data_IF_977077193738
#
_entry.id   IF_977077193738
#
_cell.length_a   1.000
_cell.length_b   1.000
_cell.length_c   1.000
_cell.angle_alpha   90.00
_cell.angle_beta   90.00
_cell.angle_gamma   90.00
#
_symmetry.space_group_name_H-M   'P 1'
#
loop_
_entity.id
_entity.type
_entity.pdbx_description
1 polymer ?
2 non-polymer ?
3 non-polymer ?
4 non-polymer ?
5 water ?
#
# COMPACT_ATOMS: atom_id res chain seq x y z
N UNK A 31 16.04 15.96 4.69
CA UNK A 31 15.38 14.75 4.12
C UNK A 31 16.31 13.55 4.30
N UNK A 32 15.79 12.37 4.68
CA UNK A 32 16.59 11.16 4.67
C UNK A 32 17.16 10.92 3.27
N UNK A 33 18.20 10.09 3.25
CA UNK A 33 18.77 9.57 2.03
C UNK A 33 17.67 8.88 1.22
N UNK A 34 17.66 9.11 -0.07
CA UNK A 34 16.69 8.52 -0.98
C UNK A 34 17.39 7.40 -1.78
N UNK A 35 16.72 6.93 -2.83
CA UNK A 35 17.19 5.83 -3.68
C UNK A 35 17.27 6.30 -5.13
N UNK A 36 18.31 5.93 -5.85
CA UNK A 36 18.42 6.11 -7.29
C UNK A 36 18.13 4.74 -7.91
N UNK A 37 17.06 4.57 -8.70
CA UNK A 37 16.70 3.26 -9.22
C UNK A 37 17.84 2.47 -9.83
N UNK A 38 18.70 3.15 -10.60
CA UNK A 38 19.76 2.41 -11.28
C UNK A 38 20.88 2.02 -10.35
N UNK A 39 20.89 2.44 -9.09
CA UNK A 39 21.89 2.07 -8.12
C UNK A 39 21.36 0.97 -7.20
N UNK A 40 20.17 0.44 -7.50
CA UNK A 40 19.60 -0.61 -6.66
C UNK A 40 19.86 -2.01 -7.23
N UNK A 41 19.77 -3.02 -6.35
CA UNK A 41 19.67 -4.40 -6.80
C UNK A 41 18.21 -4.68 -7.12
N UNK A 42 17.94 -5.21 -8.30
CA UNK A 42 16.60 -5.50 -8.77
C UNK A 42 16.40 -6.98 -8.84
N UNK A 43 15.39 -7.47 -8.13
CA UNK A 43 15.10 -8.88 -8.06
C UNK A 43 13.78 -9.21 -8.73
N UNK A 44 13.71 -10.47 -9.19
CA UNK A 44 12.54 -10.94 -9.93
C UNK A 44 12.29 -12.38 -9.52
N UNK A 45 11.07 -12.67 -9.07
CA UNK A 45 10.65 -14.01 -8.71
C UNK A 45 9.37 -14.33 -9.47
N UNK A 46 9.38 -15.48 -10.18
CA UNK A 46 8.17 -15.95 -10.85
C UNK A 46 7.35 -16.75 -9.88
N UNK A 47 6.19 -16.27 -9.51
CA UNK A 47 5.36 -16.94 -8.51
C UNK A 47 4.38 -17.91 -9.18
N UNK A 48 4.12 -17.70 -10.46
CA UNK A 48 3.31 -18.61 -11.27
C UNK A 48 3.74 -18.40 -12.71
N UNK A 49 3.42 -19.27 -13.68
CA UNK A 49 3.78 -18.95 -15.06
C UNK A 49 3.13 -17.61 -15.40
N UNK A 50 3.85 -16.70 -16.03
CA UNK A 50 3.28 -15.39 -16.39
C UNK A 50 2.94 -14.44 -15.22
N UNK A 51 3.30 -14.76 -13.96
CA UNK A 51 3.24 -13.76 -12.89
C UNK A 51 4.62 -13.71 -12.24
N UNK A 52 5.32 -12.58 -12.45
CA UNK A 52 6.67 -12.35 -11.93
C UNK A 52 6.66 -11.06 -11.11
N UNK A 53 7.07 -11.15 -9.82
CA UNK A 53 7.15 -10.00 -8.93
C UNK A 53 8.56 -9.46 -8.91
N UNK A 54 8.66 -8.15 -9.10
CA UNK A 54 9.89 -7.38 -9.02
C UNK A 54 9.98 -6.68 -7.67
N UNK A 55 11.19 -6.56 -7.17
CA UNK A 55 11.49 -5.84 -5.94
C UNK A 55 12.88 -5.27 -6.00
N UNK A 56 13.17 -4.27 -5.17
CA UNK A 56 14.52 -3.90 -4.92
C UNK A 56 14.93 -4.37 -3.56
N UNK A 57 16.23 -4.61 -3.39
CA UNK A 57 16.77 -5.22 -2.20
C UNK A 57 18.00 -4.46 -1.71
N UNK A 58 18.00 -4.06 -0.45
CA UNK A 58 19.15 -3.36 0.12
C UNK A 58 19.32 -3.75 1.55
N UNK A 59 20.57 -4.01 1.97
CA UNK A 59 20.90 -4.25 3.35
C UNK A 59 21.08 -5.72 3.67
N UNK A 60 21.63 -5.95 4.86
CA UNK A 60 21.72 -7.26 5.51
C UNK A 60 21.01 -7.25 6.84
N UNK A 61 20.58 -8.42 7.31
CA UNK A 61 19.86 -8.51 8.55
C UNK A 61 18.51 -9.20 8.35
N UNK A 62 17.68 -9.14 9.38
CA UNK A 62 16.35 -9.74 9.27
C UNK A 62 15.62 -9.14 8.08
N UNK A 63 14.86 -9.98 7.37
CA UNK A 63 14.13 -9.56 6.18
C UNK A 63 12.92 -8.73 6.53
N UNK A 64 12.77 -7.61 5.84
CA UNK A 64 11.66 -6.69 5.98
C UNK A 64 11.11 -6.42 4.58
N UNK A 65 9.85 -6.75 4.33
CA UNK A 65 9.19 -6.65 3.04
C UNK A 65 8.20 -5.48 3.07
N UNK A 66 8.45 -4.49 2.22
CA UNK A 66 7.67 -3.26 2.15
C UNK A 66 6.67 -3.37 1.00
N UNK A 67 5.42 -3.05 1.29
CA UNK A 67 4.32 -3.24 0.33
C UNK A 67 3.53 -1.94 0.16
N UNK A 68 3.67 -1.33 -1.01
CA UNK A 68 3.09 -0.02 -1.31
C UNK A 68 1.60 -0.10 -1.57
N UNK A 69 1.04 1.08 -1.72
CA UNK A 69 -0.38 1.27 -1.98
C UNK A 69 -0.73 1.66 -3.42
N UNK A 70 -1.94 2.20 -3.58
CA UNK A 70 -2.44 2.60 -4.86
C UNK A 70 -2.31 4.11 -5.01
N UNK A 71 -1.84 4.67 -6.15
CA UNK A 71 -1.21 3.99 -7.27
C UNK A 71 0.27 4.30 -7.17
N UNK A 72 1.04 3.38 -6.59
CA UNK A 72 2.39 3.71 -6.15
C UNK A 72 3.40 2.77 -6.77
N UNK A 73 4.49 2.47 -6.05
CA UNK A 73 5.71 1.88 -6.61
C UNK A 73 6.56 1.46 -5.42
N UNK A 74 7.51 0.55 -5.66
CA UNK A 74 8.58 0.37 -4.68
C UNK A 74 9.16 1.70 -4.24
N UNK A 75 9.23 2.61 -5.22
CA UNK A 75 9.90 3.88 -5.04
C UNK A 75 9.20 4.78 -4.04
N UNK A 76 7.94 4.48 -3.70
CA UNK A 76 7.31 5.20 -2.61
C UNK A 76 8.02 5.01 -1.27
N UNK A 77 8.82 3.94 -1.13
CA UNK A 77 9.61 3.66 0.06
C UNK A 77 11.00 4.20 -0.05
N UNK A 78 11.28 5.07 -1.00
CA UNK A 78 12.64 5.56 -1.25
C UNK A 78 13.33 6.15 -0.03
N UNK A 79 12.59 6.80 0.88
CA UNK A 79 13.20 7.34 2.09
C UNK A 79 13.33 6.35 3.22
N UNK A 80 12.63 5.21 3.15
CA UNK A 80 12.73 4.21 4.18
C UNK A 80 13.77 3.14 3.85
N UNK A 81 14.03 2.88 2.59
CA UNK A 81 14.88 1.76 2.21
C UNK A 81 16.28 1.98 2.79
N UNK A 82 16.94 3.14 2.54
CA UNK A 82 18.29 3.30 3.08
C UNK A 82 18.33 3.28 4.58
N UNK A 83 17.35 3.95 5.21
CA UNK A 83 17.31 4.07 6.65
C UNK A 83 17.17 2.71 7.31
N UNK A 84 16.28 1.86 6.80
CA UNK A 84 16.11 0.53 7.36
C UNK A 84 17.34 -0.33 7.13
N UNK A 85 17.93 -0.24 5.95
CA UNK A 85 19.16 -0.98 5.70
C UNK A 85 20.23 -0.55 6.70
N UNK A 86 20.36 0.77 6.89
CA UNK A 86 21.38 1.26 7.80
C UNK A 86 21.15 0.77 9.21
N UNK A 87 19.89 0.65 9.61
CA UNK A 87 19.52 0.24 10.95
C UNK A 87 19.73 -1.26 11.16
N UNK A 88 20.13 -2.00 10.13
CA UNK A 88 20.49 -3.39 10.26
C UNK A 88 19.45 -4.39 9.74
N UNK A 89 18.69 -3.99 8.69
CA UNK A 89 17.69 -4.86 8.07
C UNK A 89 18.00 -5.06 6.62
N UNK A 90 17.56 -6.25 6.15
CA UNK A 90 17.53 -6.58 4.74
C UNK A 90 16.17 -6.20 4.18
N UNK A 91 16.14 -5.13 3.40
CA UNK A 91 14.90 -4.57 2.94
C UNK A 91 14.56 -5.07 1.56
N UNK A 92 13.34 -5.56 1.38
CA UNK A 92 12.81 -5.98 0.09
C UNK A 92 11.59 -5.11 -0.21
N UNK A 93 11.76 -4.16 -1.10
CA UNK A 93 10.69 -3.25 -1.44
C UNK A 93 10.03 -3.67 -2.74
N UNK A 94 8.79 -4.10 -2.66
CA UNK A 94 8.11 -4.70 -3.80
C UNK A 94 7.60 -3.66 -4.80
N UNK A 95 7.52 -4.02 -6.09
CA UNK A 95 6.44 -3.58 -6.97
C UNK A 95 5.31 -4.55 -6.79
N UNK A 96 4.20 -4.11 -6.24
CA UNK A 96 3.10 -5.04 -6.04
C UNK A 96 2.54 -5.46 -7.40
N UNK A 97 1.83 -6.59 -7.41
CA UNK A 97 1.25 -7.06 -8.63
C UNK A 97 0.40 -5.97 -9.26
N UNK A 98 0.60 -5.80 -10.58
CA UNK A 98 -0.07 -4.74 -11.32
C UNK A 98 0.81 -3.55 -11.61
N UNK A 99 1.98 -3.46 -10.95
CA UNK A 99 2.76 -2.23 -10.94
C UNK A 99 4.17 -2.41 -11.45
N UNK A 100 4.68 -1.36 -12.07
CA UNK A 100 6.08 -1.27 -12.36
C UNK A 100 6.59 -2.44 -13.20
N UNK A 101 7.65 -3.09 -12.74
CA UNK A 101 8.22 -4.22 -13.46
C UNK A 101 7.59 -5.52 -13.03
N UNK A 102 6.59 -5.54 -12.13
CA UNK A 102 5.85 -6.75 -11.81
C UNK A 102 4.82 -7.01 -12.89
N UNK A 103 4.38 -8.26 -13.02
CA UNK A 103 3.36 -8.59 -14.01
C UNK A 103 2.08 -7.86 -13.67
N UNK A 104 1.29 -7.60 -14.71
CA UNK A 104 0.01 -6.90 -14.63
C UNK A 104 -1.03 -7.56 -15.53
N UNK A 105 -1.46 -8.76 -15.18
CA UNK A 105 -2.48 -9.44 -15.98
C UNK A 105 -3.76 -8.59 -15.89
N UNK A 106 -4.64 -8.68 -16.91
CA UNK A 106 -5.85 -7.87 -16.95
C UNK A 106 -7.00 -8.36 -16.09
N UNK A 107 -7.04 -9.62 -15.73
CA UNK A 107 -8.21 -10.19 -15.08
C UNK A 107 -8.40 -9.64 -13.67
N UNK A 108 -9.61 -9.26 -13.31
CA UNK A 108 -9.87 -8.72 -11.99
C UNK A 108 -9.48 -9.68 -10.88
N UNK A 109 -9.78 -10.96 -11.04
CA UNK A 109 -9.64 -11.89 -9.93
C UNK A 109 -8.17 -12.22 -9.64
N UNK A 110 -7.26 -11.81 -10.53
CA UNK A 110 -5.84 -11.90 -10.22
C UNK A 110 -5.43 -10.98 -9.07
N UNK A 111 -6.28 -10.05 -8.68
CA UNK A 111 -5.95 -9.02 -7.70
C UNK A 111 -6.82 -9.13 -6.45
N UNK A 112 -7.47 -10.26 -6.22
CA UNK A 112 -8.12 -10.47 -4.94
C UNK A 112 -7.07 -10.78 -3.88
N UNK A 113 -7.39 -10.52 -2.59
CA UNK A 113 -6.40 -10.70 -1.54
C UNK A 113 -5.95 -12.14 -1.42
N UNK A 114 -6.89 -13.04 -1.59
CA UNK A 114 -6.51 -14.43 -1.46
C UNK A 114 -5.39 -14.76 -2.42
N UNK A 115 -5.49 -14.35 -3.66
CA UNK A 115 -4.48 -14.64 -4.67
C UNK A 115 -3.21 -13.84 -4.36
N UNK A 116 -3.34 -12.59 -4.01
CA UNK A 116 -2.17 -11.77 -3.74
C UNK A 116 -1.37 -12.32 -2.58
N UNK A 117 -2.04 -12.72 -1.49
CA UNK A 117 -1.33 -13.24 -0.34
C UNK A 117 -0.66 -14.54 -0.67
N UNK A 118 -1.33 -15.43 -1.38
CA UNK A 118 -0.72 -16.69 -1.69
C UNK A 118 0.55 -16.45 -2.51
N UNK A 119 0.50 -15.49 -3.43
CA UNK A 119 1.67 -15.17 -4.23
C UNK A 119 2.80 -14.61 -3.37
N UNK A 120 2.49 -13.80 -2.35
CA UNK A 120 3.56 -13.33 -1.47
C UNK A 120 4.18 -14.48 -0.67
N UNK A 121 3.41 -15.50 -0.31
CA UNK A 121 3.96 -16.68 0.34
C UNK A 121 4.87 -17.42 -0.62
N UNK A 122 4.47 -17.58 -1.87
CA UNK A 122 5.31 -18.19 -2.87
C UNK A 122 6.61 -17.40 -3.05
N UNK A 123 6.51 -16.08 -3.02
CA UNK A 123 7.67 -15.24 -3.10
C UNK A 123 8.66 -15.57 -2.00
N UNK A 124 8.21 -15.62 -0.75
CA UNK A 124 9.09 -16.00 0.34
C UNK A 124 9.68 -17.38 0.09
N UNK A 125 8.85 -18.33 -0.35
CA UNK A 125 9.34 -19.70 -0.58
C UNK A 125 10.50 -19.70 -1.56
N UNK A 126 10.36 -18.99 -2.66
CA UNK A 126 11.35 -19.07 -3.72
C UNK A 126 12.62 -18.31 -3.33
N UNK A 127 12.50 -17.29 -2.47
CA UNK A 127 13.65 -16.63 -1.87
C UNK A 127 14.28 -17.41 -0.74
N UNK A 128 13.60 -18.46 -0.28
CA UNK A 128 14.12 -19.25 0.80
C UNK A 128 14.05 -18.57 2.16
N UNK A 129 13.02 -17.75 2.36
CA UNK A 129 12.79 -17.01 3.58
C UNK A 129 11.69 -17.68 4.36
N UNK A 130 11.98 -18.15 5.56
CA UNK A 130 10.92 -18.70 6.40
C UNK A 130 9.91 -17.62 6.79
N UNK A 131 10.39 -16.45 7.15
CA UNK A 131 9.51 -15.38 7.60
C UNK A 131 10.13 -14.05 7.24
N UNK A 132 9.25 -13.05 7.12
CA UNK A 132 9.70 -11.69 6.97
C UNK A 132 8.83 -10.83 7.85
N UNK A 133 9.35 -9.65 8.20
CA UNK A 133 8.51 -8.58 8.70
C UNK A 133 7.80 -7.97 7.50
N UNK A 134 6.51 -7.78 7.59
CA UNK A 134 5.74 -7.16 6.52
C UNK A 134 5.27 -5.79 6.96
N UNK A 135 5.61 -4.77 6.18
CA UNK A 135 5.21 -3.39 6.40
C UNK A 135 4.45 -2.92 5.18
N UNK A 136 3.23 -2.48 5.33
CA UNK A 136 2.43 -2.05 4.18
C UNK A 136 1.85 -0.66 4.41
N UNK A 137 1.50 -0.04 3.31
CA UNK A 137 0.76 1.22 3.32
C UNK A 137 -0.44 1.09 2.40
N UNK A 138 -1.60 1.60 2.81
CA UNK A 138 -2.74 1.71 1.89
C UNK A 138 -3.13 0.29 1.49
N UNK A 139 -3.34 -0.05 0.21
CA UNK A 139 -3.68 -1.42 -0.16
C UNK A 139 -2.63 -2.40 0.33
N UNK A 140 -1.37 -1.97 0.32
CA UNK A 140 -0.33 -2.85 0.86
C UNK A 140 -0.49 -3.12 2.35
N UNK A 141 -1.02 -2.14 3.08
CA UNK A 141 -1.42 -2.33 4.46
C UNK A 141 -2.49 -3.37 4.63
N UNK A 142 -3.53 -3.27 3.80
CA UNK A 142 -4.55 -4.30 3.81
C UNK A 142 -3.94 -5.67 3.59
N UNK A 143 -3.08 -5.77 2.58
CA UNK A 143 -2.42 -7.03 2.28
C UNK A 143 -1.67 -7.58 3.52
N UNK A 144 -0.84 -6.74 4.16
CA UNK A 144 -0.05 -7.30 5.25
C UNK A 144 -0.94 -7.73 6.41
N UNK A 145 -2.08 -7.08 6.64
CA UNK A 145 -2.97 -7.58 7.68
C UNK A 145 -3.44 -8.98 7.33
N UNK A 146 -3.87 -9.14 6.07
CA UNK A 146 -4.33 -10.43 5.56
C UNK A 146 -3.22 -11.47 5.69
N UNK A 147 -1.94 -11.12 5.41
CA UNK A 147 -0.83 -12.04 5.57
C UNK A 147 -0.69 -12.45 7.03
N UNK A 148 -0.79 -11.50 7.95
CA UNK A 148 -0.66 -11.82 9.37
C UNK A 148 -1.81 -12.71 9.81
N UNK A 149 -3.00 -12.48 9.30
CA UNK A 149 -4.13 -13.28 9.70
C UNK A 149 -4.05 -14.71 9.18
N UNK A 150 -3.77 -14.90 7.89
CA UNK A 150 -3.87 -16.18 7.22
C UNK A 150 -2.54 -16.92 7.13
N UNK A 151 -1.41 -16.22 7.24
CA UNK A 151 -0.10 -16.83 7.16
C UNK A 151 0.80 -16.38 8.29
N UNK A 152 0.37 -16.41 9.55
CA UNK A 152 1.16 -15.92 10.66
C UNK A 152 2.50 -16.62 10.73
N UNK A 153 2.58 -17.87 10.31
CA UNK A 153 3.83 -18.56 10.43
C UNK A 153 4.92 -17.99 9.51
N UNK A 154 4.53 -17.19 8.53
CA UNK A 154 5.45 -16.58 7.59
C UNK A 154 5.70 -15.11 7.90
N UNK A 155 4.98 -14.56 8.86
CA UNK A 155 5.01 -13.14 9.16
C UNK A 155 5.65 -12.98 10.51
N UNK A 156 6.88 -12.51 10.59
CA UNK A 156 7.56 -12.36 11.86
C UNK A 156 6.90 -11.28 12.71
N UNK A 157 6.47 -10.20 12.05
CA UNK A 157 5.83 -9.03 12.64
C UNK A 157 5.17 -8.26 11.53
N UNK A 158 4.19 -7.45 11.83
CA UNK A 158 3.39 -6.76 10.83
C UNK A 158 3.21 -5.30 11.24
N UNK A 159 3.37 -4.41 10.27
CA UNK A 159 3.07 -3.00 10.50
C UNK A 159 2.26 -2.46 9.35
N UNK A 160 1.36 -1.55 9.62
CA UNK A 160 0.58 -0.86 8.60
C UNK A 160 0.65 0.63 8.81
N UNK A 161 0.88 1.35 7.72
CA UNK A 161 0.70 2.78 7.67
C UNK A 161 -0.70 3.09 7.12
N UNK A 162 -1.50 3.74 7.96
CA UNK A 162 -2.78 4.36 7.60
C UNK A 162 -3.92 3.34 7.56
N UNK A 163 -3.68 2.17 7.00
CA UNK A 163 -4.75 1.22 6.79
C UNK A 163 -5.02 0.43 8.08
N UNK A 164 -6.24 0.49 8.63
CA UNK A 164 -6.55 -0.25 9.83
C UNK A 164 -6.90 -1.69 9.50
N UNK A 165 -6.95 -2.50 10.57
CA UNK A 165 -7.49 -3.84 10.53
C UNK A 165 -8.91 -3.83 11.10
N UNK A 166 -9.86 -4.07 10.19
CA UNK A 166 -11.29 -4.13 10.46
C UNK A 166 -11.74 -5.57 10.16
N UNK A 167 -12.21 -6.33 11.15
CA UNK A 167 -12.77 -7.65 10.82
C UNK A 167 -13.95 -7.51 9.88
N UNK A 168 -14.04 -8.44 8.94
CA UNK A 168 -15.20 -8.53 8.09
C UNK A 168 -16.47 -8.75 8.93
N UNK A 169 -17.52 -8.04 8.54
CA UNK A 169 -18.84 -8.19 9.12
C UNK A 169 -19.67 -9.03 8.15
N UNK A 170 -19.98 -10.29 8.50
CA UNK A 170 -20.70 -11.16 7.58
C UNK A 170 -22.15 -10.74 7.40
N UNK A 171 -22.62 -9.75 8.16
CA UNK A 171 -24.02 -9.33 8.07
C UNK A 171 -24.14 -8.09 7.17
N UNK A 172 -23.05 -7.63 6.56
CA UNK A 172 -23.08 -6.43 5.74
C UNK A 172 -22.29 -6.66 4.46
N UNK A 173 -22.92 -6.38 3.31
CA UNK A 173 -22.25 -6.44 2.03
C UNK A 173 -21.20 -5.33 1.95
N UNK A 174 -20.08 -5.57 1.26
CA UNK A 174 -19.11 -4.50 1.02
C UNK A 174 -19.72 -3.26 0.36
N UNK A 175 -20.65 -3.49 -0.57
CA UNK A 175 -21.33 -2.40 -1.26
C UNK A 175 -21.95 -1.47 -0.22
N UNK A 176 -22.78 -2.03 0.67
CA UNK A 176 -23.34 -1.31 1.81
C UNK A 176 -22.27 -0.45 2.51
N UNK A 177 -21.21 -1.12 2.98
CA UNK A 177 -20.20 -0.44 3.79
C UNK A 177 -19.64 0.77 3.04
N UNK A 178 -19.31 0.58 1.75
CA UNK A 178 -18.69 1.64 0.95
C UNK A 178 -19.69 2.77 0.75
N UNK A 179 -20.96 2.44 0.51
CA UNK A 179 -21.97 3.46 0.30
C UNK A 179 -22.25 4.21 1.61
N UNK A 180 -21.89 3.62 2.76
CA UNK A 180 -22.18 4.18 4.07
C UNK A 180 -21.12 5.17 4.53
N UNK A 181 -20.16 5.53 3.67
CA UNK A 181 -19.09 6.45 4.03
C UNK A 181 -18.83 7.38 2.86
N UNK A 182 -19.15 8.69 2.95
CA UNK A 182 -19.05 9.60 1.80
C UNK A 182 -17.66 9.64 1.18
N UNK A 183 -16.61 9.51 2.01
CA UNK A 183 -15.26 9.71 1.53
C UNK A 183 -14.78 8.50 0.74
N UNK A 184 -15.54 7.38 0.75
CA UNK A 184 -15.23 6.23 -0.09
C UNK A 184 -15.90 6.28 -1.48
N UNK A 185 -16.54 7.39 -1.86
CA UNK A 185 -17.28 7.47 -3.12
C UNK A 185 -16.43 7.17 -4.35
N UNK A 186 -15.17 7.58 -4.32
CA UNK A 186 -14.26 7.35 -5.41
C UNK A 186 -14.16 5.85 -5.65
N UNK A 187 -14.35 5.02 -4.62
CA UNK A 187 -14.22 3.58 -4.80
C UNK A 187 -15.32 3.08 -5.72
N UNK A 188 -16.53 3.68 -5.68
CA UNK A 188 -17.55 3.30 -6.61
C UNK A 188 -17.16 3.70 -8.04
N UNK A 189 -16.57 4.87 -8.19
CA UNK A 189 -16.11 5.31 -9.50
C UNK A 189 -15.10 4.32 -10.09
N UNK A 190 -14.27 3.75 -9.21
CA UNK A 190 -13.26 2.79 -9.61
C UNK A 190 -13.79 1.42 -10.00
N UNK A 191 -15.08 1.13 -9.82
CA UNK A 191 -15.59 -0.21 -10.07
C UNK A 191 -15.65 -0.57 -11.56
N UNK A 192 -16.25 0.29 -12.40
CA UNK A 192 -16.53 -0.08 -13.77
C UNK A 192 -15.23 -0.15 -14.57
N UNK A 193 -14.86 -1.31 -15.10
CA UNK A 193 -13.56 -1.42 -15.77
C UNK A 193 -13.50 -0.48 -16.97
N UNK A 194 -12.41 0.23 -17.10
CA UNK A 194 -12.11 1.12 -18.21
C UNK A 194 -12.28 2.60 -17.92
N UNK A 195 -13.15 2.91 -16.97
CA UNK A 195 -13.53 4.30 -16.80
C UNK A 195 -12.39 5.05 -16.10
N UNK A 196 -12.03 4.61 -14.89
CA UNK A 196 -10.95 5.28 -14.18
C UNK A 196 -9.62 5.10 -14.90
N UNK A 197 -9.45 3.95 -15.57
CA UNK A 197 -8.22 3.75 -16.32
C UNK A 197 -7.98 4.89 -17.31
N UNK A 198 -9.01 5.21 -18.09
CA UNK A 198 -8.84 6.18 -19.16
C UNK A 198 -8.52 7.54 -18.55
N UNK A 199 -9.23 7.89 -17.47
CA UNK A 199 -8.97 9.18 -16.87
C UNK A 199 -7.57 9.30 -16.28
N UNK A 200 -7.13 8.27 -15.56
CA UNK A 200 -5.82 8.27 -14.92
C UNK A 200 -4.68 8.25 -15.94
N UNK A 201 -4.91 7.56 -17.06
CA UNK A 201 -3.88 7.39 -18.10
C UNK A 201 -3.80 8.57 -19.06
N UNK A 202 -4.79 9.45 -19.06
CA UNK A 202 -4.90 10.46 -20.10
C UNK A 202 -3.70 11.37 -20.09
N UNK A 203 -3.24 11.77 -18.88
CA UNK A 203 -2.10 12.68 -18.73
C UNK A 203 -1.40 12.25 -17.44
N UNK A 204 -0.38 11.41 -17.55
CA UNK A 204 0.20 10.78 -16.38
C UNK A 204 0.83 11.84 -15.48
N UNK A 205 1.51 12.84 -16.03
CA UNK A 205 2.12 13.86 -15.21
C UNK A 205 1.04 14.58 -14.42
N UNK A 206 -0.09 14.87 -15.05
CA UNK A 206 -1.20 15.52 -14.35
C UNK A 206 -1.72 14.62 -13.24
N UNK A 207 -1.89 13.34 -13.53
CA UNK A 207 -2.36 12.39 -12.57
C UNK A 207 -1.47 12.41 -11.33
N UNK A 208 -0.17 12.24 -11.46
CA UNK A 208 0.66 12.09 -10.27
C UNK A 208 0.86 13.41 -9.57
N UNK A 209 0.93 14.54 -10.30
CA UNK A 209 1.02 15.81 -9.63
C UNK A 209 -0.25 16.12 -8.85
N UNK A 210 -1.38 15.67 -9.34
CA UNK A 210 -2.67 15.90 -8.69
C UNK A 210 -2.83 15.06 -7.44
N UNK A 211 -2.37 13.81 -7.50
CA UNK A 211 -2.51 12.90 -6.38
C UNK A 211 -1.49 13.16 -5.29
N UNK A 212 -0.23 13.29 -5.63
CA UNK A 212 0.83 13.28 -4.62
C UNK A 212 1.03 14.69 -4.08
N UNK A 213 0.18 15.02 -3.10
CA UNK A 213 0.15 16.37 -2.51
C UNK A 213 -0.02 16.22 -1.01
N UNK A 214 0.47 17.23 -0.27
CA UNK A 214 0.15 17.30 1.14
C UNK A 214 -1.33 17.62 1.31
N UNK A 215 -1.85 17.36 2.51
CA UNK A 215 -3.27 17.54 2.82
C UNK A 215 -3.73 18.97 2.50
N UNK A 216 -2.89 19.94 2.86
CA UNK A 216 -3.20 21.35 2.74
C UNK A 216 -3.04 21.80 1.29
N UNK A 217 -2.47 20.96 0.43
CA UNK A 217 -2.27 21.27 -0.98
C UNK A 217 -3.30 20.56 -1.88
N UNK A 218 -4.27 19.87 -1.29
CA UNK A 218 -5.11 18.95 -2.05
C UNK A 218 -5.97 19.72 -3.06
N UNK A 219 -6.05 19.17 -4.29
CA UNK A 219 -6.85 19.69 -5.37
C UNK A 219 -8.03 18.77 -5.68
N UNK A 220 -8.24 17.70 -4.90
CA UNK A 220 -9.27 16.69 -5.15
C UNK A 220 -10.17 16.55 -3.95
N UNK A 221 -11.42 16.14 -4.17
CA UNK A 221 -12.29 15.66 -3.09
C UNK A 221 -12.81 14.25 -3.39
N UNK A 222 -12.44 13.28 -2.54
CA UNK A 222 -12.77 11.86 -2.74
C UNK A 222 -14.27 11.59 -2.57
N UNK A 223 -15.01 12.55 -1.98
CA UNK A 223 -16.39 12.31 -1.61
C UNK A 223 -17.34 12.80 -2.70
N UNK A 224 -16.80 13.44 -3.74
CA UNK A 224 -17.64 14.09 -4.73
C UNK A 224 -17.37 13.59 -6.16
N UNK A 225 -17.02 12.31 -6.34
CA UNK A 225 -16.39 11.87 -7.60
C UNK A 225 -17.39 11.34 -8.63
N UNK A 226 -18.30 10.46 -8.21
CA UNK A 226 -19.25 9.91 -9.16
C UNK A 226 -20.18 11.01 -9.69
N UNK A 227 -20.62 11.90 -8.80
CA UNK A 227 -21.47 13.01 -9.21
C UNK A 227 -20.75 13.81 -10.29
N UNK A 228 -19.48 14.15 -10.01
CA UNK A 228 -18.69 15.05 -10.84
C UNK A 228 -18.38 14.42 -12.19
N UNK A 229 -18.26 13.08 -12.23
CA UNK A 229 -17.92 12.37 -13.44
C UNK A 229 -16.43 11.98 -13.55
N UNK A 230 -15.68 12.11 -12.46
CA UNK A 230 -14.28 11.70 -12.46
C UNK A 230 -13.48 12.44 -11.41
N UNK A 231 -12.25 11.97 -11.17
CA UNK A 231 -11.35 12.51 -10.18
C UNK A 231 -10.92 13.93 -10.49
N UNK A 232 -10.68 14.23 -11.77
CA UNK A 232 -9.95 15.45 -12.12
C UNK A 232 -10.83 16.46 -12.86
N UNK A 233 -12.14 16.25 -12.84
CA UNK A 233 -13.01 17.12 -13.63
C UNK A 233 -13.00 18.56 -13.11
N UNK A 234 -12.73 18.75 -11.81
CA UNK A 234 -12.73 20.09 -11.23
C UNK A 234 -11.34 20.58 -10.85
N UNK A 235 -10.30 19.79 -11.17
CA UNK A 235 -8.94 20.04 -10.73
C UNK A 235 -8.12 20.69 -11.83
N UNK A 236 -6.99 21.37 -11.51
CA UNK A 236 -6.21 22.05 -12.54
C UNK A 236 -5.75 21.15 -13.67
N UNK A 237 -5.82 21.67 -14.89
CA UNK A 237 -5.23 20.98 -16.02
C UNK A 237 -3.71 20.89 -15.85
N UNK A 238 -3.10 21.92 -15.28
CA UNK A 238 -1.65 21.99 -15.10
C UNK A 238 -1.38 22.22 -13.62
N UNK A 239 -1.51 21.18 -12.78
CA UNK A 239 -1.27 21.36 -11.36
C UNK A 239 0.18 21.78 -11.07
N UNK A 240 0.33 22.54 -9.99
CA UNK A 240 1.65 22.85 -9.46
C UNK A 240 2.24 21.58 -8.84
N UNK A 241 3.54 21.67 -8.62
CA UNK A 241 4.25 20.59 -7.98
C UNK A 241 4.08 20.71 -6.47
N UNK A 242 3.65 19.66 -5.79
CA UNK A 242 3.63 19.63 -4.34
C UNK A 242 5.01 19.88 -3.77
N UNK A 243 5.03 20.52 -2.59
CA UNK A 243 6.27 20.63 -1.83
C UNK A 243 6.87 19.26 -1.48
N UNK A 244 6.08 18.19 -1.52
CA UNK A 244 6.56 16.89 -1.12
C UNK A 244 7.45 16.22 -2.16
N UNK A 245 7.37 16.61 -3.45
CA UNK A 245 7.99 15.87 -4.51
C UNK A 245 8.72 16.77 -5.50
N UNK A 246 9.70 16.22 -6.21
CA UNK A 246 10.34 16.93 -7.30
C UNK A 246 9.74 16.50 -8.63
N UNK A 247 10.04 17.26 -9.69
CA UNK A 247 9.67 16.93 -11.04
C UNK A 247 10.26 15.58 -11.43
N UNK A 248 11.50 15.31 -11.03
CA UNK A 248 12.19 14.08 -11.39
C UNK A 248 11.46 12.91 -10.76
N UNK A 249 11.02 13.07 -9.51
CA UNK A 249 10.31 11.99 -8.83
C UNK A 249 8.97 11.73 -9.53
N UNK A 250 8.22 12.76 -9.92
CA UNK A 250 6.98 12.59 -10.66
C UNK A 250 7.26 11.82 -11.94
N UNK A 251 8.31 12.20 -12.67
CA UNK A 251 8.60 11.57 -13.92
C UNK A 251 8.95 10.09 -13.75
N UNK A 252 9.49 9.68 -12.61
CA UNK A 252 9.72 8.26 -12.39
C UNK A 252 8.37 7.53 -12.39
N UNK A 253 7.40 8.06 -11.64
CA UNK A 253 6.09 7.44 -11.61
C UNK A 253 5.45 7.41 -13.00
N UNK A 254 5.60 8.51 -13.75
CA UNK A 254 5.08 8.54 -15.11
C UNK A 254 5.67 7.41 -15.92
N UNK A 255 6.98 7.23 -15.86
CA UNK A 255 7.60 6.20 -16.66
C UNK A 255 7.14 4.81 -16.25
N UNK A 256 6.93 4.59 -14.95
CA UNK A 256 6.54 3.29 -14.48
C UNK A 256 5.12 2.96 -14.97
N UNK A 257 4.23 3.94 -14.98
CA UNK A 257 2.85 3.67 -15.34
C UNK A 257 2.60 3.69 -16.85
N UNK A 258 3.58 4.08 -17.66
CA UNK A 258 3.50 3.81 -19.10
C UNK A 258 3.59 2.32 -19.42
N UNK A 259 4.20 1.49 -18.53
CA UNK A 259 4.41 0.06 -18.80
C UNK A 259 3.09 -0.71 -18.89
N UNK A 260 2.21 -0.57 -17.88
CA UNK A 260 1.02 -1.39 -17.75
C UNK A 260 -0.21 -0.55 -17.45
N UNK A 261 -0.04 0.75 -17.20
CA UNK A 261 -1.20 1.60 -16.97
C UNK A 261 -1.88 1.24 -15.67
N UNK A 262 -3.15 1.58 -15.57
CA UNK A 262 -3.86 1.56 -14.30
C UNK A 262 -4.86 0.43 -14.16
N UNK A 263 -5.01 -0.46 -15.15
CA UNK A 263 -5.98 -1.52 -15.02
C UNK A 263 -5.66 -2.47 -13.87
N UNK A 264 -4.45 -2.98 -13.83
CA UNK A 264 -4.08 -3.86 -12.72
C UNK A 264 -4.18 -3.17 -11.37
N UNK A 265 -3.61 -1.97 -11.24
CA UNK A 265 -3.78 -1.22 -9.99
C UNK A 265 -5.23 -1.08 -9.60
N UNK A 266 -6.10 -0.67 -10.54
CA UNK A 266 -7.50 -0.46 -10.19
C UNK A 266 -8.20 -1.75 -9.84
N UNK A 267 -7.71 -2.86 -10.37
CA UNK A 267 -8.33 -4.14 -10.10
C UNK A 267 -8.23 -4.50 -8.61
N UNK A 268 -7.27 -3.90 -7.88
CA UNK A 268 -7.22 -4.12 -6.43
C UNK A 268 -8.51 -3.71 -5.74
N UNK A 269 -9.24 -2.76 -6.33
CA UNK A 269 -10.48 -2.24 -5.81
C UNK A 269 -11.70 -3.01 -6.26
N UNK A 270 -11.54 -4.02 -7.14
CA UNK A 270 -12.69 -4.62 -7.83
C UNK A 270 -12.97 -6.04 -7.34
N UNK A 271 -12.50 -6.36 -6.13
CA UNK A 271 -12.70 -7.68 -5.55
C UNK A 271 -13.34 -7.56 -4.17
N UNK A 272 -14.19 -6.54 -3.97
CA UNK A 272 -14.68 -6.28 -2.63
C UNK A 272 -15.50 -7.44 -2.08
N UNK A 273 -16.37 -8.07 -2.89
CA UNK A 273 -17.15 -9.21 -2.40
C UNK A 273 -16.27 -10.43 -2.17
N UNK A 274 -15.37 -10.69 -3.09
CA UNK A 274 -14.52 -11.85 -3.01
C UNK A 274 -13.64 -11.74 -1.77
N UNK A 275 -13.09 -10.56 -1.54
CA UNK A 275 -12.25 -10.33 -0.37
C UNK A 275 -13.02 -10.49 0.93
N UNK A 276 -14.25 -9.97 0.96
CA UNK A 276 -15.08 -10.09 2.15
C UNK A 276 -15.37 -11.56 2.44
N UNK A 277 -15.69 -12.35 1.43
CA UNK A 277 -15.97 -13.75 1.63
C UNK A 277 -14.74 -14.45 2.21
N UNK A 278 -13.55 -14.16 1.70
CA UNK A 278 -12.34 -14.78 2.20
C UNK A 278 -12.09 -14.37 3.64
N UNK A 279 -12.23 -13.08 3.92
CA UNK A 279 -11.99 -12.55 5.26
C UNK A 279 -12.91 -13.19 6.29
N UNK A 280 -14.16 -13.43 5.93
CA UNK A 280 -15.11 -14.03 6.87
C UNK A 280 -14.59 -15.38 7.36
N UNK A 281 -13.74 -16.07 6.59
CA UNK A 281 -13.23 -17.38 6.98
C UNK A 281 -12.27 -17.29 8.16
N UNK A 282 -11.76 -16.10 8.47
CA UNK A 282 -10.75 -15.89 9.49
C UNK A 282 -11.38 -15.35 10.77
N UNK A 283 -12.71 -15.25 10.78
CA UNK A 283 -13.36 -14.51 11.84
C UNK A 283 -13.12 -15.21 13.17
N UNK A 284 -12.83 -14.40 14.18
CA UNK A 284 -12.59 -14.89 15.51
C UNK A 284 -11.11 -15.02 15.82
N UNK A 285 -10.26 -15.12 14.77
CA UNK A 285 -8.83 -15.33 15.01
C UNK A 285 -8.23 -14.00 15.45
N UNK A 286 -7.28 -14.03 16.39
CA UNK A 286 -6.61 -12.85 16.85
C UNK A 286 -5.21 -12.89 16.30
N UNK A 287 -4.71 -11.71 15.99
CA UNK A 287 -3.33 -11.53 15.61
C UNK A 287 -2.50 -11.37 16.88
N UNK A 288 -1.57 -12.32 17.05
CA UNK A 288 -0.73 -12.41 18.24
C UNK A 288 0.74 -12.19 17.97
N UNK A 289 1.13 -12.10 16.69
CA UNK A 289 2.49 -11.70 16.38
C UNK A 289 2.63 -10.21 16.65
N UNK A 290 3.86 -9.71 16.78
CA UNK A 290 4.06 -8.29 17.01
C UNK A 290 3.41 -7.46 15.90
N UNK A 291 2.77 -6.36 16.25
CA UNK A 291 1.96 -5.60 15.31
C UNK A 291 1.98 -4.13 15.66
N UNK A 292 2.11 -3.30 14.63
CA UNK A 292 2.20 -1.86 14.74
C UNK A 292 1.19 -1.23 13.81
N UNK A 293 0.43 -0.25 14.28
CA UNK A 293 -0.50 0.52 13.47
C UNK A 293 -0.09 1.97 13.54
N UNK A 294 0.25 2.56 12.41
CA UNK A 294 0.66 3.95 12.35
C UNK A 294 -0.44 4.74 11.67
N UNK A 295 -0.98 5.74 12.37
CA UNK A 295 -2.04 6.59 11.87
C UNK A 295 -1.44 7.92 11.44
N UNK A 296 -2.16 8.58 10.52
CA UNK A 296 -1.77 9.83 9.90
C UNK A 296 -2.89 10.83 10.15
N UNK A 297 -2.59 11.92 10.85
CA UNK A 297 -3.62 12.87 11.29
C UNK A 297 -4.49 13.40 10.16
N UNK A 298 -3.88 13.71 9.01
CA UNK A 298 -4.50 14.42 7.92
C UNK A 298 -4.79 13.47 6.75
N UNK A 299 -4.83 12.15 6.93
CA UNK A 299 -5.40 11.29 5.91
C UNK A 299 -6.91 11.32 6.06
N UNK A 300 -7.62 11.91 5.09
CA UNK A 300 -9.03 12.19 5.28
C UNK A 300 -9.88 11.03 4.77
N UNK A 301 -9.25 9.96 4.23
CA UNK A 301 -9.97 8.76 3.86
C UNK A 301 -9.72 7.67 4.90
N UNK A 302 -8.43 7.35 5.11
CA UNK A 302 -8.03 6.41 6.15
C UNK A 302 -7.77 7.18 7.43
N UNK A 303 -8.88 7.62 8.08
CA UNK A 303 -8.74 8.51 9.21
C UNK A 303 -8.26 7.71 10.41
N UNK A 304 -7.52 8.38 11.32
CA UNK A 304 -7.05 7.64 12.49
C UNK A 304 -8.10 6.89 13.29
N UNK A 305 -9.30 7.50 13.40
CA UNK A 305 -10.35 6.88 14.20
C UNK A 305 -10.85 5.57 13.61
N UNK A 306 -10.59 5.29 12.32
CA UNK A 306 -10.96 4.01 11.75
C UNK A 306 -10.21 2.85 12.43
N UNK A 307 -9.08 3.15 13.06
CA UNK A 307 -8.27 2.14 13.71
C UNK A 307 -8.66 1.91 15.17
N UNK A 308 -9.69 2.60 15.67
CA UNK A 308 -9.87 2.69 17.11
C UNK A 308 -10.22 1.37 17.80
N UNK A 309 -10.76 0.39 17.12
CA UNK A 309 -11.07 -0.79 17.94
C UNK A 309 -10.06 -1.93 17.80
N UNK A 310 -8.88 -1.65 17.19
CA UNK A 310 -8.10 -2.77 16.72
C UNK A 310 -7.61 -3.67 17.85
N UNK A 311 -7.39 -3.10 19.04
CA UNK A 311 -6.90 -3.87 20.17
C UNK A 311 -7.85 -5.00 20.56
N UNK A 312 -9.13 -4.93 20.15
CA UNK A 312 -10.05 -6.03 20.35
C UNK A 312 -9.54 -7.31 19.72
N UNK A 313 -8.84 -7.19 18.57
CA UNK A 313 -8.45 -8.31 17.76
C UNK A 313 -6.93 -8.55 17.80
N UNK A 314 -6.22 -7.50 18.22
CA UNK A 314 -4.77 -7.49 18.21
C UNK A 314 -4.35 -6.97 19.57
N UNK A 315 -4.47 -7.83 20.61
CA UNK A 315 -4.41 -7.33 21.97
C UNK A 315 -3.16 -6.53 22.34
N UNK A 316 -2.03 -6.94 21.77
CA UNK A 316 -0.77 -6.30 22.08
C UNK A 316 -0.32 -5.38 20.94
N UNK A 317 -1.26 -4.85 20.19
CA UNK A 317 -0.93 -3.84 19.18
C UNK A 317 -0.12 -2.72 19.81
N UNK A 318 0.84 -2.22 19.07
CA UNK A 318 1.53 -0.99 19.36
C UNK A 318 1.18 0.03 18.31
N UNK A 319 1.35 1.31 18.63
CA UNK A 319 0.91 2.39 17.78
C UNK A 319 1.94 3.49 17.64
N UNK A 320 1.91 4.13 16.46
CA UNK A 320 2.49 5.42 16.19
C UNK A 320 1.45 6.31 15.57
N UNK A 321 1.66 7.63 15.69
CA UNK A 321 0.75 8.58 15.14
C UNK A 321 1.56 9.74 14.63
N UNK A 322 1.35 10.15 13.37
CA UNK A 322 2.08 11.22 12.79
C UNK A 322 1.14 12.39 12.56
N UNK A 323 1.51 13.51 13.18
CA UNK A 323 0.80 14.76 12.96
C UNK A 323 1.23 15.41 11.65
N UNK A 324 0.34 16.26 11.14
CA UNK A 324 0.63 17.07 9.97
C UNK A 324 0.99 16.19 8.78
N UNK A 325 0.34 15.03 8.71
CA UNK A 325 0.69 14.00 7.73
C UNK A 325 -0.57 13.54 7.02
N UNK A 326 -0.52 13.56 5.72
CA UNK A 326 -1.67 13.15 4.92
C UNK A 326 -1.56 11.71 4.47
N UNK A 327 -2.20 11.39 3.37
CA UNK A 327 -2.26 10.01 2.91
C UNK A 327 -0.90 9.47 2.52
N UNK A 328 -0.04 10.30 1.95
CA UNK A 328 1.18 9.83 1.33
C UNK A 328 2.32 9.78 2.34
N UNK A 329 2.09 8.96 3.38
CA UNK A 329 2.80 9.00 4.65
C UNK A 329 4.31 9.03 4.45
N UNK A 330 4.81 8.10 3.62
CA UNK A 330 6.23 7.89 3.54
C UNK A 330 6.97 9.10 2.98
N UNK A 331 6.33 9.84 2.09
CA UNK A 331 7.02 10.99 1.53
C UNK A 331 6.56 12.30 2.13
N UNK A 332 5.47 12.28 2.89
CA UNK A 332 5.07 13.46 3.64
C UNK A 332 5.94 13.64 4.87
N UNK A 333 6.13 12.55 5.63
CA UNK A 333 6.85 12.60 6.89
C UNK A 333 7.86 11.47 6.96
N UNK A 334 8.84 11.47 6.06
CA UNK A 334 9.74 10.31 6.00
C UNK A 334 10.56 10.10 7.25
N UNK A 335 11.01 11.20 7.87
CA UNK A 335 11.85 11.08 9.04
C UNK A 335 11.06 10.45 10.18
N UNK A 336 9.80 10.85 10.34
CA UNK A 336 8.99 10.34 11.42
C UNK A 336 8.66 8.87 11.17
N UNK A 337 8.33 8.54 9.93
CA UNK A 337 8.07 7.14 9.60
C UNK A 337 9.31 6.32 9.95
N UNK A 338 10.49 6.80 9.54
CA UNK A 338 11.68 6.02 9.80
C UNK A 338 11.91 5.82 11.29
N UNK A 339 11.72 6.87 12.10
CA UNK A 339 11.93 6.74 13.52
C UNK A 339 10.96 5.77 14.15
N UNK A 340 9.70 5.82 13.75
CA UNK A 340 8.68 4.92 14.30
C UNK A 340 9.00 3.49 13.94
N UNK A 341 9.31 3.24 12.68
CA UNK A 341 9.52 1.87 12.21
C UNK A 341 10.76 1.28 12.89
N UNK A 342 11.84 2.05 12.92
CA UNK A 342 13.07 1.55 13.53
C UNK A 342 12.89 1.30 15.01
N UNK A 343 12.23 2.17 15.74
CA UNK A 343 12.01 1.95 17.16
C UNK A 343 11.24 0.65 17.37
N UNK A 344 10.22 0.43 16.55
CA UNK A 344 9.39 -0.74 16.68
C UNK A 344 10.15 -2.00 16.27
N UNK A 345 10.84 -1.95 15.16
CA UNK A 345 11.63 -3.10 14.69
C UNK A 345 12.64 -3.56 15.73
N UNK A 346 13.28 -2.61 16.37
CA UNK A 346 14.40 -2.90 17.24
C UNK A 346 13.87 -3.33 18.59
N UNK A 347 12.56 -3.30 18.86
CA UNK A 347 11.98 -3.59 20.18
C UNK A 347 10.87 -4.62 20.10
N UNK A 348 9.62 -4.14 19.97
CA UNK A 348 8.42 -4.97 20.03
C UNK A 348 8.49 -6.07 18.97
N UNK A 349 9.02 -5.77 17.78
CA UNK A 349 8.97 -6.72 16.66
C UNK A 349 9.94 -7.89 16.86
N UNK A 350 10.97 -7.72 17.72
CA UNK A 350 11.93 -8.77 18.05
C UNK A 350 11.62 -9.30 19.46
X LIG B 1 2.52 7.37 19.23
X LIG B 1 1.12 7.10 19.16
X LIG B 1 3.04 8.48 18.36
X LIG B 1 4.09 8.12 17.46
X LIG C 1 -15.38 -10.86 -9.70
X LIG C 1 -15.27 -12.29 -9.75
X LIG C 1 -14.21 -10.19 -9.06
X LIG C 1 -13.81 -10.64 -7.77
X LIG D 1 -16.31 -9.01 -6.86
X LIG D 1 -15.58 -9.52 -5.79
X LIG D 1 -16.86 -7.63 -6.77
X LIG D 1 -17.16 -7.15 -5.49
X LIG E 1 20.20 3.76 -2.25
X LIG E 1 20.33 4.89 -1.37
X LIG E 1 20.96 3.90 -3.51
X LIG E 1 20.52 5.02 -4.28
X LIG F 1 17.68 -10.65 -6.21
X LIG F 1 17.02 -11.64 -5.48
X LIG F 1 17.71 -9.22 -5.76
X LIG F 1 18.78 -8.86 -4.88
X LIG G 1 6.27 -15.20 14.00
X LIG G 1 5.21 -15.52 13.14
X LIG G 1 6.09 -13.95 14.71
X LIG G 1 7.07 -13.47 15.47
X LIG H 1 1.94 11.18 -20.20
X LIG H 1 0.66 10.91 -20.39
X LIG H 1 2.22 12.58 -20.07
X LIG H 1 2.51 12.86 -18.77
X LIG I 1 -10.62 -11.22 13.51
X LIG I 1 -11.84 -11.40 14.23
X LIG I 1 -10.45 -12.16 12.37
X LIG I 1 -10.71 -11.64 11.03
X LIG J 1 -6.30 6.23 -2.25
X LIG J 1 -6.41 6.73 -3.52
X LIG J 1 -5.97 4.87 -1.94
X LIG J 1 -7.17 4.07 -1.45
X LIG J 1 -7.83 2.25 0.17
X LIG J 1 -8.60 2.96 1.27
X LIG J 1 -9.73 0.84 2.36
X LIG J 1 -6.92 1.06 0.62
X LIG J 1 -6.35 7.25 0.03
X LIG J 1 -6.66 9.62 -0.01
X LIG J 1 -6.70 10.19 -4.50
X LIG J 1 -6.78 8.96 -4.58
X LIG J 1 -6.94 8.34 -5.95
X LIG J 1 -7.37 9.23 -6.84
X LIG J 1 -5.78 7.84 -6.35
X LIG J 1 -7.79 7.32 -5.94
X LIG J 1 -6.63 8.10 -3.45
X LIG J 1 -6.96 3.25 -0.45
X LIG J 1 -9.86 2.22 1.73
X LIG J 1 -8.35 0.25 2.57
X LIG J 1 -7.60 -0.10 1.30
X LIG J 1 -8.24 4.12 -2.04
X LIG J 1 -6.40 7.28 -1.34
X LIG J 1 -6.48 8.45 0.70
X LIG J 1 -6.80 11.23 0.99
X LIG J 1 -6.77 9.67 -1.38
X LIG J 1 -6.62 8.46 -2.06
X LIG K 1 -4.81 12.85 -3.08
X LIG K 1 -3.79 13.66 -2.53
X LIG K 1 -6.15 13.30 -2.57
X LIG K 1 -6.18 14.71 -2.45
X LIG L 1 16.86 -4.11 -14.01
X LIG L 1 18.27 -4.02 -14.34
X LIG L 1 16.09 -2.93 -14.51
X LIG L 1 15.34 -2.22 -13.53
X LIG M 1 -6.13 13.55 2.99
X LIG N 1 -2.78 -14.95 -16.64
X LIG N 1 -3.59 -13.80 -16.75
X LIG N 1 -2.28 -15.11 -15.24
X LIG N 1 -2.23 -16.46 -14.84
X LIG O 1 -6.72 -17.17 16.48
X LIG O 1 -6.83 -17.57 17.81
X LIG O 1 -5.36 -17.24 15.93
X LIG O 1 -4.57 -18.21 16.61
#
# INVERSE_FOLDING_TARGET
>A
MGSSHHHHHHSSGLVPRGSHMASMLNTPAPLPTSCNPSDMSHGYVTVKPRVRLHFVELGSGPAVCLCHGFPESWYSWRYQIPALAQAGYRVLAMDMKGYGESSAPPEIEEYCMEVLCKEMVTFLDKLGLSQAVFIGHDWGGMLVWYMALFYPERVRAVASLNTPFIPANPNMSPLESIKANPVFDYQLYFQEPGVAEAELEQNLSRTFKSLFRASDESVLSMHKVCEAGGLFVNSPEEPSLSRMVTEEEIQFYVQQFKKSGFRGPLNWYRNMERNWKWACKSLGRKILIPALMVTAEKDFVLVPQMSQHMEDWIPHLKRGHIEDCGHWTQMDKPTEVNQILIKWLDSDARNPPVVSKMLLEHHHHHH
>B hetero
1 EDO C1 O1 C2 O2
>C hetero
1 EDO C1 O1 C2 O2
>D hetero
1 EDO C1 O1 C2 O2
>E hetero
1 EDO C1 O1 C2 O2
>F hetero
1 EDO C1 O1 C2 O2
>G hetero
1 EDO C1 O1 C2 O2
>H hetero
1 EDO C1 O1 C2 O2
>I hetero
1 EDO C1 O1 C2 O2
>J hetero
1 XDZ N1 C4 C5 C6 C7 C8 C10 C13 C15 C17 O1 C1 C2 F1 F2 F3 C3 N2 C9 C11 C12 O2 C14 C16 BR1 C18 C19
>K hetero
1 EDO C1 O1 C2 O2
>L hetero
1 EDO C1 O1 C2 O2
>M hetero
1 BR BR
>N hetero
1 EDO C1 O1 C2 O2
>O hetero
1 EDO C1 O1 C2 O2
#
